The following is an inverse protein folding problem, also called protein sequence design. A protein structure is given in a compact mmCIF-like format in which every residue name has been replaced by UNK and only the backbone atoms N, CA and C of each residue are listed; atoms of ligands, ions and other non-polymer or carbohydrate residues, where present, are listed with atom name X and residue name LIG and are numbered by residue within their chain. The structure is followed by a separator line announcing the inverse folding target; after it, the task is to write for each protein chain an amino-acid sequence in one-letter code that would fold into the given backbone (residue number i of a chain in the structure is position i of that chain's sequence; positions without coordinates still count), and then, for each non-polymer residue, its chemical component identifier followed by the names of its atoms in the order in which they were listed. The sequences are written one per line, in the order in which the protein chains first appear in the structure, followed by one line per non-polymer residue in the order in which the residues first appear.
data_IF_374031599207
#
_entry.id   IF_374031599207
#
_cell.length_a   1.000
_cell.length_b   1.000
_cell.length_c   1.000
_cell.angle_alpha   90.00
_cell.angle_beta   90.00
_cell.angle_gamma   90.00
#
_symmetry.space_group_name_H-M   'P 1'
#
loop_
_entity.id
_entity.type
_entity.pdbx_description
1 polymer ?
#
# COMPACT_ATOMS: atom_id res chain seq x y z
N UNK A 1 -9.64 37.24 -2.78
CA UNK A 1 -8.22 37.67 -3.30
C UNK A 1 -7.17 36.09 -3.45
N UNK A 2 -7.49 35.16 -2.32
CA UNK A 2 -6.59 34.27 -2.35
C UNK A 2 -6.87 33.41 -3.62
N UNK A 3 -7.77 33.10 -4.48
CA UNK A 3 -7.76 31.74 -4.82
C UNK A 3 -6.79 31.34 -6.54
N UNK A 4 -5.91 32.47 -6.62
CA UNK A 4 -5.01 31.72 -7.58
C UNK A 4 -3.65 31.67 -6.90
N UNK A 5 -3.26 32.34 -5.68
CA UNK A 5 -2.35 31.57 -4.68
C UNK A 5 -2.46 30.03 -4.58
N UNK A 6 -4.14 29.90 -3.71
CA UNK A 6 -4.64 28.68 -3.44
C UNK A 6 -4.29 27.58 -4.80
N UNK A 7 -4.83 27.83 -6.02
CA UNK A 7 -4.59 27.22 -7.13
C UNK A 7 -3.11 27.12 -7.82
N UNK A 8 -2.44 27.66 -7.54
CA UNK A 8 -0.96 27.82 -7.89
C UNK A 8 -0.29 27.17 -6.88
N UNK A 9 -0.31 26.59 -5.41
CA UNK A 9 0.17 25.79 -4.63
C UNK A 9 -0.55 24.44 -4.89
N UNK A 10 -1.53 24.15 -5.11
CA UNK A 10 -2.44 23.08 -5.31
C UNK A 10 -1.72 22.37 -6.50
N UNK A 11 -1.46 23.28 -7.82
CA UNK A 11 -0.71 22.86 -9.11
C UNK A 11 0.50 22.58 -8.84
N UNK A 12 1.00 23.18 -8.09
CA UNK A 12 2.73 22.63 -7.13
C UNK A 12 2.53 21.27 -7.16
N UNK A 13 1.72 20.92 -5.95
CA UNK A 13 1.83 19.98 -5.15
C UNK A 13 0.96 18.94 -6.26
N UNK A 14 0.50 18.98 -6.92
CA UNK A 14 0.35 18.23 -7.84
C UNK A 14 1.53 17.18 -8.48
N UNK A 15 2.16 18.40 -8.86
CA UNK A 15 3.06 18.68 -10.10
C UNK A 15 3.63 17.51 -9.56
N UNK A 16 4.60 17.93 -8.13
CA UNK A 16 5.73 17.61 -7.66
C UNK A 16 5.50 16.28 -7.00
N UNK A 17 4.09 15.83 -6.26
CA UNK A 17 3.62 14.95 -5.46
C UNK A 17 2.54 13.83 -5.71
N UNK A 18 1.91 14.46 -7.27
CA UNK A 18 0.96 13.75 -8.05
C UNK A 18 1.12 11.67 -8.24
N UNK A 19 2.38 11.80 -8.25
CA UNK A 19 2.99 10.54 -8.88
C UNK A 19 3.58 9.30 -7.53
N UNK A 20 3.68 10.37 -6.66
CA UNK A 20 3.89 9.84 -4.91
C UNK A 20 2.63 9.38 -4.27
N UNK A 21 1.85 9.96 -4.86
CA UNK A 21 0.20 10.23 -4.21
C UNK A 21 -0.26 8.59 -4.98
N UNK A 22 0.30 8.47 -6.18
CA UNK A 22 -0.16 6.80 -6.52
C UNK A 22 0.47 6.09 -6.28
N UNK A 23 1.57 6.15 -5.53
CA UNK A 23 2.34 4.76 -4.95
C UNK A 23 0.99 4.29 -3.56
N UNK A 24 1.08 2.82 -4.13
CA UNK A 24 -0.07 2.11 -3.56
C UNK A 24 1.00 1.73 -1.90
N UNK A 25 2.42 2.08 -1.81
CA UNK A 25 2.13 1.40 -0.33
C UNK A 25 2.59 2.73 0.49
N UNK A 26 2.37 3.87 -0.18
CA UNK A 26 2.01 5.13 0.58
C UNK A 26 0.71 5.74 0.46
N UNK A 27 -0.04 5.07 -0.44
CA UNK A 27 -1.97 4.85 -0.36
C UNK A 27 -1.78 4.26 0.91
N UNK A 28 -1.49 3.13 1.05
CA UNK A 28 -1.99 2.03 1.89
C UNK A 28 -1.14 2.35 3.67
N UNK A 29 -0.59 2.79 3.29
CA UNK A 29 0.13 3.68 4.41
C UNK A 29 -1.03 4.67 5.42
N UNK A 30 -0.97 5.61 4.42
CA UNK A 30 -2.17 6.76 4.75
C UNK A 30 -3.57 6.20 4.72
N UNK A 31 -4.08 5.18 4.16
CA UNK A 31 -5.24 4.80 5.05
C UNK A 31 -5.26 3.86 6.48
N UNK A 32 -4.06 3.36 6.79
CA UNK A 32 -4.16 2.79 7.95
C UNK A 32 -3.65 3.16 8.58
N UNK A 33 -2.80 4.26 9.23
CA UNK A 33 -2.65 5.39 10.18
C UNK A 33 -3.23 7.13 9.66
N UNK A 34 -3.83 6.92 11.16
CA UNK A 34 -4.90 7.82 11.48
C UNK A 34 -4.27 9.54 11.37
N UNK A 35 -3.68 9.56 11.03
CA UNK A 35 -2.43 11.22 11.36
C UNK A 35 -2.79 11.47 9.95
N UNK A 36 -2.98 10.36 8.85
CA UNK A 36 -3.14 10.74 7.55
C UNK A 36 -4.07 10.87 7.19
N UNK A 37 -5.06 10.57 7.69
CA UNK A 37 -6.46 10.63 7.57
C UNK A 37 -6.90 12.13 6.81
N UNK A 38 -7.19 12.02 5.38
CA UNK A 38 -7.64 13.42 4.65
C UNK A 38 -8.84 13.19 3.57
N UNK A 39 -9.48 13.92 3.23
CA UNK A 39 -10.01 13.97 2.38
C UNK A 39 -9.94 13.03 0.95
N UNK A 40 -8.63 13.64 0.71
CA UNK A 40 -8.10 12.59 0.02
C UNK A 40 -8.30 10.94 -0.42
N UNK A 41 -7.81 10.35 1.57
CA UNK A 41 -7.71 8.97 1.76
C UNK A 41 -9.24 8.58 1.97
N UNK A 42 -10.61 9.63 1.86
CA UNK A 42 -11.61 8.94 2.11
C UNK A 42 -12.37 9.17 0.51
N UNK A 43 -11.49 9.16 -0.37
CA UNK A 43 -11.78 9.10 -1.77
C UNK A 43 -11.95 7.27 -2.49
N UNK A 44 -13.32 6.82 -2.98
CA UNK A 44 -13.65 5.40 -2.94
C UNK A 44 -12.27 4.71 -3.70
N UNK A 45 -12.00 5.74 -4.69
CA UNK A 45 -10.85 5.11 -5.95
C UNK A 45 -9.56 4.83 -5.12
N UNK A 46 -9.25 5.91 -4.20
CA UNK A 46 -8.21 5.62 -3.01
C UNK A 46 -7.80 4.43 -2.61
N UNK A 47 -8.91 3.95 -1.70
CA UNK A 47 -9.22 3.02 -0.63
C UNK A 47 -9.45 1.93 -1.14
N UNK A 48 -9.73 1.94 -2.67
CA UNK A 48 -10.02 0.31 -3.31
C UNK A 48 -8.04 0.10 -3.60
N UNK A 49 -7.95 1.10 -4.27
CA UNK A 49 -5.94 0.79 -4.75
C UNK A 49 -5.69 0.41 -3.72
N UNK A 50 -5.30 1.05 -2.31
CA UNK A 50 -4.84 0.78 -1.04
C UNK A 50 -5.29 -0.85 -1.00
N UNK A 51 -6.08 -1.18 -0.42
CA UNK A 51 -6.78 -2.42 0.28
C UNK A 51 -6.23 -3.11 -1.27
N UNK A 52 -6.67 -3.04 -2.48
CA UNK A 52 -5.56 -4.15 -3.62
C UNK A 52 -4.36 -4.56 -3.08
N UNK A 53 -3.65 -3.60 -2.53
CA UNK A 53 -2.03 -3.69 -2.41
C UNK A 53 -1.96 -4.47 -1.27
N UNK A 54 -2.56 -4.16 0.12
CA UNK A 54 -2.63 -4.71 1.53
C UNK A 54 -2.75 -6.14 0.67
N UNK A 55 -4.36 -6.59 0.38
CA UNK A 55 -4.53 -7.62 0.17
C UNK A 55 -3.24 -8.61 -0.72
N UNK A 56 -2.79 -7.76 -1.68
CA UNK A 56 -1.34 -8.54 -2.99
C UNK A 56 -0.07 -9.18 -1.66
N UNK A 57 -0.44 -8.08 -1.11
CA UNK A 57 1.34 -8.45 0.21
C UNK A 57 0.67 -9.50 1.05
N UNK A 58 -0.64 -9.45 1.25
CA UNK A 58 -1.26 -10.43 2.35
C UNK A 58 -0.68 -11.90 2.21
N UNK A 59 -1.24 -12.36 0.40
CA UNK A 59 -1.51 -13.15 -0.38
C UNK A 59 0.07 -13.40 -0.67
N UNK A 60 1.02 -12.87 -1.10
CA UNK A 60 2.69 -13.32 -1.36
C UNK A 60 2.83 -13.74 0.22
N UNK A 61 2.92 -13.45 1.71
CA UNK A 61 3.13 -13.60 2.69
C UNK A 61 2.53 -15.45 3.12
N UNK A 62 1.05 -15.40 2.67
CA UNK A 62 0.47 -16.66 2.63
C UNK A 62 1.46 -17.87 1.82
N UNK A 63 1.87 -17.09 0.67
CA UNK A 63 2.25 -18.34 -0.47
C UNK A 63 3.88 -18.69 -0.27
N UNK A 64 4.28 -17.32 0.72
CA UNK A 64 5.76 -17.28 1.41
C UNK A 64 6.10 -18.05 2.37
N UNK A 65 5.22 -18.56 3.42
CA UNK A 65 4.62 -19.08 4.53
C UNK A 65 4.55 -20.61 4.34
N UNK A 66 3.45 -20.75 3.21
CA UNK A 66 3.31 -22.33 2.89
C UNK A 66 4.38 -22.98 2.51
N UNK A 67 5.64 -22.23 1.30
CA UNK A 67 6.82 -22.77 0.89
C UNK A 67 8.03 -23.04 2.03
N UNK A 68 7.88 -22.57 3.20
CA UNK A 68 8.88 -22.61 4.40
C UNK A 68 8.25 -23.96 5.04
N UNK A 69 7.18 -23.97 5.13
CA UNK A 69 6.18 -25.17 5.84
C UNK A 69 6.79 -26.47 5.01
N UNK A 70 6.72 -26.51 3.48
CA UNK A 70 6.50 -27.35 2.80
C UNK A 70 8.32 -27.94 2.82
N UNK A 71 9.54 -27.06 2.99
CA UNK A 71 10.67 -26.83 2.98
C UNK A 71 11.15 -27.14 4.44
N UNK A 72 10.56 -27.34 5.25
CA UNK A 72 10.79 -27.72 6.20
C UNK A 72 10.27 -29.38 6.69
N UNK A 73 8.82 -29.93 6.15
CA UNK A 73 8.46 -30.83 5.79
C UNK A 73 9.58 -31.53 5.20
N UNK A 74 9.97 -31.07 3.82
CA UNK A 74 10.88 -31.75 3.29
C UNK A 74 12.08 -32.42 3.48
N UNK A 75 13.13 -31.66 4.88
CA UNK A 75 13.98 -31.64 5.31
C UNK A 75 13.49 -32.70 6.15
N UNK A 76 12.63 -32.47 7.41
CA UNK A 76 12.31 -33.62 8.62
C UNK A 76 12.36 -34.71 7.79
N UNK A 77 11.84 -35.16 6.81
CA UNK A 77 11.70 -36.21 6.16
C UNK A 77 12.85 -36.59 6.17
N UNK A 78 13.83 -36.24 5.29
CA UNK A 78 15.11 -36.42 4.66
C UNK A 78 15.80 -37.26 6.21
N UNK A 79 15.77 -36.38 7.54
CA UNK A 79 16.75 -36.86 8.43
C UNK A 79 16.18 -38.41 9.20
N UNK A 80 14.78 -38.58 8.58
CA UNK A 80 14.53 -39.89 9.01
C UNK A 80 14.34 -41.15 8.30
N UNK A 81 15.09 -41.03 7.84
CA UNK A 81 15.26 -42.40 6.45
C UNK A 81 16.68 -42.43 5.75
#
# INVERSE_FOLDING_TARGET
MCLPLFRAIQDGVQKHFGEMMEDPELTAAAILLPKFKTTWTERHDIIEAGLINMRRHLDQMAEAGAEQVKQQSSQLTLIFV
#
